data_IF_412534258949
#
_entry.id   IF_412534258949
#
_cell.length_a   1.000
_cell.length_b   1.000
_cell.length_c   1.000
_cell.angle_alpha   90.00
_cell.angle_beta   90.00
_cell.angle_gamma   90.00
#
_symmetry.space_group_name_H-M   'P 1'
#
loop_
_entity.id
_entity.type
_entity.pdbx_description
1 polymer ?
#
# COMPACT_ATOMS: atom_id res chain seq x y z
N UNK A 1 -23.71 21.72 -38.39
CA UNK A 1 -23.10 22.68 -37.45
C UNK A 1 -23.38 21.67 -36.19
N UNK A 2 -22.29 21.38 -35.31
CA UNK A 2 -22.59 20.43 -34.26
C UNK A 2 -22.81 20.95 -32.91
N UNK A 3 -23.55 20.84 -32.31
CA UNK A 3 -25.28 20.82 -31.01
C UNK A 3 -23.70 21.09 -29.89
N UNK A 4 -22.65 20.98 -29.86
CA UNK A 4 -21.10 21.17 -28.99
C UNK A 4 -20.52 22.16 -28.87
N UNK A 5 -20.81 22.84 -29.84
CA UNK A 5 -20.30 24.58 -30.05
C UNK A 5 -21.35 25.65 -28.99
N UNK A 6 -22.55 24.98 -28.65
CA UNK A 6 -23.06 26.17 -27.73
C UNK A 6 -23.06 25.90 -26.27
N UNK A 7 -21.93 24.76 -25.93
CA UNK A 7 -21.58 24.41 -24.93
C UNK A 7 -20.52 25.30 -24.01
N UNK A 8 -20.59 25.81 -22.97
CA UNK A 8 -19.14 27.35 -23.09
C UNK A 8 -18.55 25.74 -21.81
N UNK A 9 -17.84 24.79 -22.62
CA UNK A 9 -16.48 24.40 -22.22
C UNK A 9 -15.68 25.19 -21.15
N UNK A 10 -15.30 24.33 -19.99
CA UNK A 10 -14.34 25.03 -19.24
C UNK A 10 -14.17 23.89 -18.58
N UNK A 11 -12.66 24.12 -18.29
CA UNK A 11 -11.94 23.12 -17.75
C UNK A 11 -11.86 23.08 -16.13
N UNK A 12 -12.90 22.26 -15.17
CA UNK A 12 -12.87 22.23 -13.85
C UNK A 12 -11.23 21.92 -13.20
N UNK A 13 -10.53 22.46 -12.85
CA UNK A 13 -9.62 21.89 -12.29
C UNK A 13 -10.18 21.87 -10.59
N UNK A 14 -10.66 20.99 -10.28
CA UNK A 14 -11.57 20.17 -8.92
C UNK A 14 -10.39 20.13 -7.86
N UNK A 15 -10.33 20.92 -7.26
CA UNK A 15 -9.10 21.51 -6.05
C UNK A 15 -9.45 20.60 -5.02
N UNK A 16 -9.17 19.12 -5.09
CA UNK A 16 -9.15 18.67 -3.78
C UNK A 16 -8.41 19.09 -2.52
N UNK A 17 -9.35 19.38 -1.41
CA UNK A 17 -8.55 20.13 -0.55
C UNK A 17 -7.70 19.20 0.75
N UNK A 18 -7.37 18.25 0.22
CA UNK A 18 -6.86 17.07 0.53
C UNK A 18 -5.85 16.62 -0.69
N UNK A 19 -3.97 17.45 -0.16
CA UNK A 19 -3.18 17.13 -0.81
C UNK A 19 -3.25 15.51 -1.08
N UNK A 20 -3.30 14.96 -2.57
CA UNK A 20 -3.25 12.89 -2.82
C UNK A 20 -1.83 12.55 -2.68
N UNK A 21 -0.69 13.35 -2.59
CA UNK A 21 0.67 12.86 -1.70
C UNK A 21 0.42 12.92 -0.58
N UNK A 22 -0.02 13.16 -0.28
CA UNK A 22 -0.13 13.44 1.79
C UNK A 22 -1.27 12.12 2.03
N UNK A 23 -2.27 12.26 1.08
CA UNK A 23 -3.10 11.27 0.96
C UNK A 23 -2.00 9.72 1.12
N UNK A 24 -1.37 9.62 0.08
CA UNK A 24 -0.89 8.33 -0.26
C UNK A 24 0.16 7.76 0.31
N UNK A 25 1.03 9.44 0.95
CA UNK A 25 2.03 9.21 2.19
C UNK A 25 1.36 8.37 3.15
N UNK A 26 0.11 9.16 4.10
CA UNK A 26 -0.51 8.31 5.10
C UNK A 26 -0.76 6.88 4.85
N UNK A 27 -1.42 6.73 4.04
CA UNK A 27 -1.73 5.31 3.53
C UNK A 27 -0.43 4.38 3.74
N UNK A 28 0.33 4.74 2.73
CA UNK A 28 1.72 3.92 2.77
C UNK A 28 1.93 3.49 4.60
N UNK A 29 2.53 4.82 5.25
CA UNK A 29 2.63 4.79 6.61
C UNK A 29 1.88 3.75 7.17
N UNK A 30 0.42 3.75 7.39
CA UNK A 30 -0.24 2.88 7.84
C UNK A 30 -0.07 1.32 7.73
N UNK A 31 0.30 1.27 5.97
CA UNK A 31 0.50 -0.24 5.79
C UNK A 31 1.42 -0.40 6.49
N UNK A 32 2.36 0.22 6.10
CA UNK A 32 4.07 -0.11 7.18
C UNK A 32 3.80 -0.36 8.79
N UNK A 33 3.07 0.44 9.35
CA UNK A 33 2.85 0.01 10.37
C UNK A 33 1.88 -1.41 10.89
N UNK A 34 1.05 -1.72 9.73
CA UNK A 34 0.40 -3.04 9.69
C UNK A 34 1.59 -4.00 10.09
N UNK A 35 2.43 -4.05 8.76
CA UNK A 35 3.80 -5.02 8.44
C UNK A 35 4.51 -5.18 10.22
N UNK A 36 4.42 -4.29 10.68
CA UNK A 36 5.59 -3.90 12.14
C UNK A 36 4.93 -5.10 12.96
N UNK A 37 2.86 -4.50 12.58
CA UNK A 37 2.29 -5.76 13.68
C UNK A 37 2.03 -7.33 13.57
N UNK A 38 2.37 -7.34 11.67
CA UNK A 38 2.76 -8.84 11.10
C UNK A 38 3.84 -9.09 11.28
N UNK A 39 5.05 -8.78 11.73
CA UNK A 39 6.12 -8.74 12.00
C UNK A 39 6.23 -9.21 13.47
N UNK A 40 5.37 -8.61 14.41
CA UNK A 40 5.32 -8.95 15.78
C UNK A 40 4.78 -10.04 15.92
N UNK A 41 3.59 -10.34 14.84
CA UNK A 41 2.90 -11.61 15.34
C UNK A 41 3.20 -12.76 14.90
N UNK A 42 4.68 -12.28 13.70
CA UNK A 42 5.27 -13.58 13.04
C UNK A 42 6.29 -14.23 14.43
N UNK A 43 7.01 -12.95 15.13
CA UNK A 43 7.95 -13.69 16.40
C UNK A 43 7.33 -14.41 17.27
N UNK A 44 5.65 -14.01 17.58
CA UNK A 44 4.89 -15.14 18.36
C UNK A 44 4.38 -16.25 17.42
N UNK A 45 4.79 -16.49 16.47
CA UNK A 45 4.05 -17.71 15.90
C UNK A 45 2.50 -17.45 15.59
N UNK A 46 2.08 -16.11 15.46
CA UNK A 46 0.37 -15.98 14.93
C UNK A 46 0.46 -15.49 13.54
N UNK A 47 -0.91 -15.84 13.05
CA UNK A 47 -1.17 -15.30 11.95
C UNK A 47 -1.98 -13.54 12.44
N UNK A 48 -1.71 -12.21 11.89
CA UNK A 48 -1.81 -10.99 12.10
C UNK A 48 -2.85 -11.05 11.04
N UNK A 49 -4.57 -11.01 11.33
CA UNK A 49 -5.40 -10.53 10.54
C UNK A 49 -6.33 -9.49 10.75
N UNK A 50 -6.73 -8.86 9.88
CA UNK A 50 -7.14 -7.49 9.81
C UNK A 50 -9.06 -7.55 9.15
N UNK A 51 -10.11 -7.00 10.12
CA UNK A 51 -11.04 -7.15 9.97
C UNK A 51 -11.03 -6.28 8.76
N UNK A 52 -11.85 -6.48 7.85
CA UNK A 52 -12.02 -5.47 6.24
C UNK A 52 -13.40 -6.14 5.88
N UNK A 53 -14.63 -4.61 5.71
CA UNK A 53 -15.19 -4.77 4.90
C UNK A 53 -15.12 -5.66 3.78
N UNK A 54 -16.64 -6.42 3.32
CA UNK A 54 -16.65 -6.98 2.27
C UNK A 54 -17.95 -7.06 1.82
N UNK A 55 -18.33 -7.00 0.43
CA UNK A 55 -19.32 -6.87 0.23
C UNK A 55 -19.86 -7.97 -0.37
N UNK A 56 -20.67 -8.92 0.09
CA UNK A 56 -21.30 -10.36 -0.41
C UNK A 56 -22.79 -10.49 -0.53
N UNK A 57 -22.49 -11.14 -1.98
CA UNK A 57 -24.03 -10.77 -2.31
C UNK A 57 -24.99 -12.26 -1.74
N UNK A 58 -25.72 -11.54 -0.81
CA UNK A 58 -26.61 -12.97 -0.60
C UNK A 58 -27.50 -13.79 -1.20
N UNK A 59 -27.90 -14.53 -1.17
CA UNK A 59 -29.13 -15.93 -2.25
C UNK A 59 -30.51 -15.18 -2.63
N UNK A 60 -30.54 -13.80 -2.05
CA UNK A 60 -32.03 -13.02 -2.19
C UNK A 60 -31.65 -11.81 -3.42
N UNK A 61 -29.83 -12.17 -3.59
CA UNK A 61 -29.32 -10.94 -4.80
C UNK A 61 -28.95 -8.91 -3.59
N UNK A 62 -29.64 -9.17 -2.56
CA UNK A 62 -28.93 -7.80 -2.03
C UNK A 62 -27.36 -7.71 -1.59
N UNK A 63 -26.72 -6.87 -1.41
CA UNK A 63 -25.93 -6.83 -1.07
C UNK A 63 -25.00 -6.35 0.39
N UNK A 64 -24.77 -7.70 1.11
CA UNK A 64 -24.99 -7.46 2.63
C UNK A 64 -23.08 -7.08 2.91
N UNK A 65 -23.12 -5.94 3.79
CA UNK A 65 -21.74 -5.88 3.99
C UNK A 65 -21.01 -6.84 5.68
N UNK A 66 -20.66 -6.96 5.13
CA UNK A 66 -20.14 -8.48 5.97
C UNK A 66 -18.48 -8.23 6.20
N UNK A 67 -18.33 -8.25 8.29
CA UNK A 67 -17.43 -7.51 8.43
C UNK A 67 -16.19 -9.56 8.39
N UNK A 68 -14.98 -9.51 7.33
CA UNK A 68 -14.26 -10.58 6.94
C UNK A 68 -12.83 -10.57 7.74
N UNK A 69 -12.83 -11.38 8.83
CA UNK A 69 -10.86 -11.31 8.81
C UNK A 69 -10.43 -11.87 7.47
N UNK A 70 -9.31 -10.75 6.96
CA UNK A 70 -8.46 -11.18 6.37
C UNK A 70 -7.09 -11.18 6.74
N UNK A 71 -6.32 -12.36 6.66
CA UNK A 71 -5.08 -12.16 6.47
C UNK A 71 -3.97 -10.95 5.97
N UNK A 72 -3.33 -10.23 6.47
CA UNK A 72 -2.79 -9.48 6.02
C UNK A 72 -1.16 -10.28 5.56
N UNK A 73 -1.40 -10.16 4.36
CA UNK A 73 0.33 -11.24 3.07
C UNK A 73 1.39 -10.13 3.74
N UNK A 74 2.17 -11.00 4.17
CA UNK A 74 3.33 -10.44 4.80
C UNK A 74 4.24 -10.21 3.17
N UNK A 75 4.75 -8.53 4.04
CA UNK A 75 5.59 -8.04 2.69
C UNK A 75 7.12 -8.20 2.83
N UNK A 76 7.67 -9.45 3.90
CA UNK A 76 8.70 -9.89 3.92
C UNK A 76 8.91 -11.61 4.22
N UNK A 77 10.11 -12.18 3.43
CA UNK A 77 10.10 -13.60 3.41
C UNK A 77 11.35 -13.77 3.45
N UNK A 78 11.43 -15.00 3.54
CA UNK A 78 12.95 -15.80 3.61
C UNK A 78 13.02 -16.70 2.31
N UNK A 79 14.45 -16.25 1.61
CA UNK A 79 14.79 -16.92 0.81
C UNK A 79 16.09 -17.13 0.84
N UNK A 80 16.63 -18.25 0.68
CA UNK A 80 18.26 -18.48 0.75
C UNK A 80 19.07 -18.27 2.30
N UNK A 81 18.31 -18.20 2.94
CA UNK A 81 18.93 -18.04 4.10
C UNK A 81 19.31 -16.42 4.61
N UNK A 82 18.47 -15.72 3.86
CA UNK A 82 18.38 -14.39 4.16
C UNK A 82 16.69 -13.50 4.03
N UNK A 83 17.11 -12.62 5.11
CA UNK A 83 15.54 -12.14 4.80
C UNK A 83 14.95 -11.26 3.49
N UNK A 84 13.56 -10.98 3.18
CA UNK A 84 14.08 -10.14 2.38
C UNK A 84 12.43 -9.40 2.60
N UNK A 85 12.84 -7.65 2.23
CA UNK A 85 11.66 -6.79 2.73
C UNK A 85 11.64 -6.38 1.56
N UNK A 86 10.24 -6.30 0.77
CA UNK A 86 9.70 -5.70 -0.48
C UNK A 86 8.40 -4.63 0.35
N UNK A 87 8.71 -3.38 -0.18
CA UNK A 87 8.13 -1.84 0.15
C UNK A 87 6.65 -2.26 -0.66
N UNK A 88 5.10 -2.26 -0.42
CA UNK A 88 3.86 -2.15 -1.48
C UNK A 88 3.28 -1.29 -1.19
N UNK A 89 3.00 -0.85 -2.44
CA UNK A 89 1.95 0.27 -2.48
C UNK A 89 0.37 -1.02 -3.11
N UNK A 90 -0.53 -0.79 -1.95
CA UNK A 90 -1.43 -1.94 -2.75
C UNK A 90 -1.29 -2.96 -3.14
N UNK A 91 -1.21 -2.98 -4.63
CA UNK A 91 -1.07 -4.17 -5.32
C UNK A 91 0.48 -4.04 -6.21
N UNK A 92 0.92 -2.92 -5.76
CA UNK A 92 2.24 -2.60 -6.92
C UNK A 92 3.33 -2.71 -5.82
N UNK A 93 4.40 -3.43 -6.56
CA UNK A 93 5.78 -3.22 -5.52
C UNK A 93 6.65 -2.07 -5.87
N UNK A 94 7.05 -1.20 -5.15
CA UNK A 94 7.88 -0.16 -4.84
C UNK A 94 9.03 -0.65 -5.23
N UNK A 95 9.60 0.00 -6.03
CA UNK A 95 11.21 0.52 -6.41
C UNK A 95 11.85 1.40 -5.48
N UNK A 96 12.74 1.05 -4.18
CA UNK A 96 12.75 2.02 -3.42
C UNK A 96 13.93 2.79 -3.59
N UNK A 97 15.10 2.67 -4.73
CA UNK A 97 15.53 3.51 -5.43
C UNK A 97 15.97 3.53 -7.29
N UNK A 98 14.64 3.07 -7.72
CA UNK A 98 14.44 2.92 -8.52
C UNK A 98 14.62 1.72 -9.81
N UNK A 99 15.66 1.05 -9.00
CA UNK A 99 16.45 -0.69 -9.43
C UNK A 99 16.23 -1.90 -9.06
N UNK A 100 16.09 -1.28 -7.58
CA UNK A 100 15.88 -2.81 -6.30
C UNK A 100 14.27 -2.09 -5.48
N UNK A 101 13.87 -3.47 -5.86
CA UNK A 101 12.20 -3.87 -5.39
C UNK A 101 12.25 -4.00 -3.58
N UNK A 102 13.54 -4.62 -3.28
CA UNK A 102 13.70 -5.49 -1.86
C UNK A 102 14.75 -5.14 -0.71
N UNK A 103 15.30 -5.37 -0.21
CA UNK A 103 16.07 -4.85 1.11
C UNK A 103 15.88 -6.26 1.62
N UNK A 104 17.57 -6.90 1.24
CA UNK A 104 17.94 -8.07 2.41
C UNK A 104 18.65 -7.74 3.23
N UNK A 105 17.92 -8.79 4.33
CA UNK A 105 18.67 -8.43 5.64
C UNK A 105 18.98 -10.07 5.99
N UNK A 106 19.80 -10.01 7.37
CA UNK A 106 20.12 -11.19 7.87
C UNK A 106 19.21 -11.89 8.19
N UNK A 107 18.56 -11.13 9.21
CA UNK A 107 17.76 -11.77 10.48
C UNK A 107 16.52 -11.28 10.63
N UNK A 108 15.60 -12.06 10.88
CA UNK A 108 14.11 -11.46 11.03
C UNK A 108 13.95 -10.14 11.75
N UNK A 109 14.75 -10.12 12.38
CA UNK A 109 14.48 -8.94 13.54
C UNK A 109 14.84 -7.60 13.06
N UNK A 110 15.81 -7.99 12.04
CA UNK A 110 16.52 -6.60 11.29
C UNK A 110 15.13 -6.26 10.46
N UNK A 111 14.49 -7.24 10.15
CA UNK A 111 12.84 -6.47 9.01
C UNK A 111 12.72 -5.67 9.83
N UNK A 112 12.22 -5.23 11.40
CA UNK A 112 11.34 -4.60 11.67
C UNK A 112 11.95 -3.08 11.76
N UNK A 113 13.55 -3.26 12.14
CA UNK A 113 14.42 -1.87 11.64
C UNK A 113 13.80 -1.53 9.70
N UNK A 114 14.32 -1.95 9.07
CA UNK A 114 13.99 -1.79 7.68
C UNK A 114 12.61 -1.11 7.60
N UNK A 115 11.77 -1.81 8.18
CA UNK A 115 10.20 -1.58 8.30
C UNK A 115 10.37 0.12 9.03
N UNK A 116 10.76 0.38 9.43
CA UNK A 116 11.01 1.35 10.81
C UNK A 116 11.84 2.55 9.63
N UNK A 117 12.42 2.43 9.26
CA UNK A 117 13.59 3.32 8.61
C UNK A 117 13.09 3.67 7.29
N UNK A 118 12.04 2.67 6.33
CA UNK A 118 11.21 2.89 5.12
C UNK A 118 9.75 3.75 5.34
N UNK A 119 9.27 3.62 6.61
CA UNK A 119 8.43 4.62 7.33
C UNK A 119 8.73 5.82 7.24
N UNK A 120 10.17 5.89 8.48
CA UNK A 120 10.65 7.41 8.22
C UNK A 120 10.87 8.12 6.47
N UNK A 121 11.79 7.41 5.86
CA UNK A 121 11.67 7.60 4.39
C UNK A 121 10.39 8.41 3.68
N UNK A 122 9.34 7.61 4.19
CA UNK A 122 8.11 7.82 3.35
C UNK A 122 6.94 9.19 4.30
N UNK A 123 8.03 9.32 5.31
CA UNK A 123 7.13 10.39 5.90
C UNK A 123 8.24 11.58 5.28
N UNK A 124 9.21 11.61 5.13
CA UNK A 124 9.86 12.41 4.61
C UNK A 124 9.96 12.77 3.47
N UNK A 125 9.42 12.02 2.10
CA UNK A 125 8.79 11.59 1.26
C UNK A 125 9.48 11.62 0.21
N UNK A 126 11.06 10.70 0.54
CA UNK A 126 11.97 9.68 -0.43
C UNK A 126 11.16 9.18 -1.50
N UNK A 127 10.01 8.22 -1.16
CA UNK A 127 9.31 7.42 -1.79
C UNK A 127 7.69 8.00 -2.48
N UNK A 128 7.58 9.06 -2.53
CA UNK A 128 6.80 9.92 -3.10
C UNK A 128 6.64 9.70 -4.59
N UNK A 129 8.00 9.74 -5.43
CA UNK A 129 8.61 9.74 -6.33
C UNK A 129 8.01 8.12 -7.14
N UNK A 130 8.53 7.15 -6.35
CA UNK A 130 8.39 5.51 -6.01
C UNK A 130 6.90 5.82 -6.61
N UNK A 131 6.24 5.96 -5.46
CA UNK A 131 4.74 5.82 -5.43
C UNK A 131 4.18 6.12 -6.60
N UNK A 132 4.35 7.52 -7.12
CA UNK A 132 3.70 8.06 -8.24
C UNK A 132 3.96 7.31 -9.20
N UNK A 133 5.41 6.80 -9.57
CA UNK A 133 5.90 5.93 -10.35
C UNK A 133 4.93 4.77 -10.46
N UNK A 134 4.76 4.11 -9.37
CA UNK A 134 4.06 2.66 -9.42
C UNK A 134 2.35 2.82 -9.36
N UNK A 135 2.12 4.31 -10.01
CA UNK A 135 0.58 4.25 -9.82
C UNK A 135 0.65 4.34 -11.64
N UNK A 136 2.00 4.76 -11.83
CA UNK A 136 1.48 5.15 -13.50
C UNK A 136 1.34 4.06 -14.24
N UNK A 137 0.14 3.92 -14.76
CA UNK A 137 -0.37 2.26 -15.59
C UNK A 137 0.53 3.08 -17.03
N UNK A 138 1.36 1.62 -17.20
CA UNK A 138 2.43 1.57 -18.48
C UNK A 138 0.98 1.13 -19.28
N UNK A 139 0.92 1.94 -20.19
CA UNK A 139 0.09 1.84 -21.71
C UNK A 139 0.47 1.14 -22.36
#
# INVERSE_FOLDING_TARGET
MTTLSKLNLTTVTRVSRTNPKLQRRKKLVSAIQQQLSVHAALLRNEVFTVTKQSSVKSADGKKLKVDKEVEVKKWFFEEGNKWFVQCKYGTKVLLLNGKDNAVAVADVKEVASVLRTLQVAVENGDLDSAVANALQRKS
#
